data_IF_126747458909
#
_entry.id   IF_126747458909
#
_cell.length_a   1.000
_cell.length_b   1.000
_cell.length_c   1.000
_cell.angle_alpha   90.00
_cell.angle_beta   90.00
_cell.angle_gamma   90.00
#
_symmetry.space_group_name_H-M   'P 1'
#
loop_
_entity.id
_entity.type
_entity.pdbx_description
1 polymer ?
#
# COMPACT_ATOMS: atom_id res chain seq x y z
N UNK A 1 -27.80 18.69 -14.23
CA UNK A 1 -27.39 19.23 -12.68
C UNK A 1 -26.25 18.68 -12.53
N UNK A 2 -25.37 19.67 -12.22
CA UNK A 2 -23.69 19.04 -11.17
C UNK A 2 -23.80 18.07 -10.44
N UNK A 3 -25.15 18.23 -9.51
CA UNK A 3 -24.77 16.95 -8.67
C UNK A 3 -25.38 15.42 -9.31
N UNK A 4 -26.52 15.68 -10.72
CA UNK A 4 -26.32 14.76 -11.96
C UNK A 4 -25.33 13.88 -11.67
N UNK A 5 -24.77 14.89 -12.33
CA UNK A 5 -23.10 14.53 -13.44
C UNK A 5 -22.29 13.72 -12.11
N UNK A 6 -21.76 14.33 -10.99
CA UNK A 6 -20.92 13.53 -9.85
C UNK A 6 -21.42 12.57 -9.27
N UNK A 7 -23.12 12.30 -9.37
CA UNK A 7 -23.44 10.69 -8.95
C UNK A 7 -23.14 9.98 -10.35
N UNK A 8 -23.07 10.27 -11.66
CA UNK A 8 -23.15 9.11 -12.44
C UNK A 8 -21.70 9.45 -12.72
N UNK A 9 -20.72 10.31 -12.23
CA UNK A 9 -19.17 9.77 -11.94
C UNK A 9 -19.08 8.36 -10.97
N UNK A 10 -19.62 9.08 -9.89
CA UNK A 10 -18.82 8.06 -8.85
C UNK A 10 -19.89 7.22 -8.30
N UNK A 11 -20.98 6.84 -9.62
CA UNK A 11 -21.41 5.27 -9.51
C UNK A 11 -21.21 4.45 -10.99
N UNK A 12 -19.98 5.25 -11.15
CA UNK A 12 -19.40 4.70 -12.48
C UNK A 12 -18.74 3.21 -12.06
N UNK A 13 -19.05 1.90 -12.62
CA UNK A 13 -18.20 0.61 -12.57
C UNK A 13 -16.95 0.51 -12.68
N UNK A 14 -15.74 0.30 -12.04
CA UNK A 14 -14.63 0.57 -12.33
C UNK A 14 -13.79 -0.57 -12.46
N UNK A 15 -14.41 -1.68 -12.13
CA UNK A 15 -13.62 -3.39 -12.22
C UNK A 15 -14.46 -3.72 -11.09
N UNK A 16 -13.66 -5.12 -10.72
CA UNK A 16 -14.28 -6.62 -10.19
C UNK A 16 -13.19 -7.08 -9.13
N UNK A 17 -13.24 -7.22 -8.12
CA UNK A 17 -12.40 -7.41 -6.80
C UNK A 17 -13.26 -9.04 -6.22
N UNK A 18 -12.23 -9.98 -6.51
CA UNK A 18 -12.49 -11.42 -5.94
C UNK A 18 -11.89 -11.36 -4.98
N UNK A 19 -12.34 -12.51 -3.82
CA UNK A 19 -11.74 -13.04 -2.39
C UNK A 19 -11.23 -14.48 -3.19
N UNK A 20 -9.88 -14.87 -3.02
CA UNK A 20 -9.53 -16.13 -2.82
C UNK A 20 -10.33 -17.10 -2.88
N UNK A 21 -11.13 -18.54 -3.30
CA UNK A 21 -11.79 -19.16 -2.35
C UNK A 21 -13.45 -19.10 -2.43
N UNK A 22 -13.32 -17.49 -1.80
CA UNK A 22 -14.59 -16.94 -1.97
C UNK A 22 -15.79 -17.54 -3.10
N UNK A 23 -16.27 -18.29 -3.11
CA UNK A 23 -17.68 -18.86 -4.03
C UNK A 23 -18.75 -18.63 -3.87
N UNK A 24 -19.25 -17.64 -3.18
CA UNK A 24 -20.56 -17.15 -2.32
C UNK A 24 -21.21 -16.39 -3.38
N UNK A 25 -20.11 -15.22 -4.24
CA UNK A 25 -20.54 -14.68 -4.73
C UNK A 25 -21.24 -13.08 -4.19
N UNK A 26 -21.42 -12.93 -3.00
CA UNK A 26 -21.97 -12.08 -2.31
C UNK A 26 -20.43 -11.50 -2.48
N UNK A 27 -21.18 -9.37 -2.14
CA UNK A 27 -20.72 -8.66 -1.43
C UNK A 27 -19.95 -8.68 -0.36
N UNK A 28 -18.75 -8.63 -0.06
CA UNK A 28 -18.38 -8.98 1.41
C UNK A 28 -17.07 -7.50 0.85
N UNK A 29 -16.59 -6.97 2.54
CA UNK A 29 -15.95 -6.11 2.46
C UNK A 29 -14.40 -7.33 2.78
N UNK A 30 -13.40 -6.66 2.35
CA UNK A 30 -12.12 -7.21 2.33
C UNK A 30 -11.24 -7.46 4.06
N UNK A 31 -12.03 -6.60 4.50
CA UNK A 31 -11.78 -6.65 6.24
C UNK A 31 -12.56 -6.01 7.16
N UNK A 32 -12.72 -6.42 8.12
CA UNK A 32 -14.02 -6.26 9.21
C UNK A 32 -13.62 -4.40 9.62
N UNK A 33 -12.29 -3.86 9.46
CA UNK A 33 -12.43 -2.68 9.84
C UNK A 33 -10.96 -1.81 9.66
N UNK A 34 -11.13 -0.92 8.24
CA UNK A 34 -9.77 -0.24 7.93
C UNK A 34 -8.96 0.12 8.98
N UNK A 35 -9.19 0.35 10.06
CA UNK A 35 -7.70 0.29 11.51
C UNK A 35 -7.04 -1.13 11.14
N UNK A 36 -7.68 -2.54 10.83
CA UNK A 36 -6.76 -3.34 10.93
C UNK A 36 -5.13 -2.97 10.01
N UNK A 37 -5.24 -2.29 9.06
CA UNK A 37 -4.17 -1.28 7.95
C UNK A 37 -3.21 -0.88 8.99
N UNK A 38 -3.87 -0.16 10.21
CA UNK A 38 -2.50 0.62 10.68
C UNK A 38 -1.93 -0.56 12.18
N UNK A 39 -1.85 -1.73 12.25
CA UNK A 39 -1.55 -2.49 12.63
C UNK A 39 -0.81 -4.60 12.50
N UNK A 40 -1.37 -4.49 11.00
CA UNK A 40 -1.54 -5.82 10.33
C UNK A 40 -1.80 -5.46 9.08
N UNK A 41 -1.12 -6.55 8.29
CA UNK A 41 -0.99 -6.92 6.87
C UNK A 41 -2.89 -5.92 6.64
N UNK A 42 -3.53 -5.97 5.91
CA UNK A 42 -5.04 -5.78 5.65
C UNK A 42 -5.11 -5.91 3.95
N UNK A 43 -6.13 -6.55 3.25
CA UNK A 43 -6.14 -6.72 1.99
C UNK A 43 -6.82 -5.61 1.22
N UNK A 44 -7.79 -4.84 1.74
CA UNK A 44 -7.20 -3.47 1.27
C UNK A 44 -5.81 -2.65 0.74
N UNK A 45 -5.05 -2.76 1.67
CA UNK A 45 -3.91 -2.02 1.59
C UNK A 45 -3.06 -2.80 0.80
N UNK A 46 -2.90 -4.04 0.48
CA UNK A 46 -2.85 -5.41 -0.63
C UNK A 46 -2.90 -4.80 -1.82
N UNK A 47 -4.14 -4.56 -2.10
CA UNK A 47 -4.86 -3.93 -3.61
C UNK A 47 -4.30 -2.45 -3.68
N UNK A 48 -3.99 -1.62 -2.76
CA UNK A 48 -3.50 -0.57 -2.86
C UNK A 48 -1.93 -0.11 -3.08
N UNK A 49 -1.14 -1.31 -2.50
CA UNK A 49 0.49 -1.15 -2.64
C UNK A 49 0.49 -1.88 -4.10
N UNK A 50 -0.46 -2.62 -4.35
CA UNK A 50 -0.43 -3.94 -5.68
C UNK A 50 -0.95 -2.29 -6.69
N UNK A 51 -1.58 -1.70 -6.76
CA UNK A 51 -1.90 -0.41 -7.58
C UNK A 51 -0.65 0.59 -7.92
N UNK A 52 -0.45 0.35 -7.06
CA UNK A 52 0.81 1.61 -6.78
C UNK A 52 2.12 1.50 -7.86
N UNK A 53 2.39 0.01 -7.30
CA UNK A 53 4.11 -0.99 -7.81
C UNK A 53 3.65 -0.88 -9.33
N UNK A 54 1.76 -1.29 -9.51
CA UNK A 54 1.76 -1.13 -11.07
C UNK A 54 1.64 -0.24 -11.82
N UNK A 55 1.29 0.73 -11.34
CA UNK A 55 1.10 2.31 -11.72
C UNK A 55 2.87 2.17 -11.84
N UNK A 56 3.82 2.37 -11.28
CA UNK A 56 5.03 2.12 -11.32
C UNK A 56 6.09 1.42 -12.14
N UNK A 57 5.12 0.19 -12.98
CA UNK A 57 5.65 -0.53 -13.56
C UNK A 57 7.01 -0.30 -14.57
N UNK A 58 6.74 1.22 -15.42
CA UNK A 58 7.79 1.39 -16.66
C UNK A 58 8.75 2.19 -15.98
N UNK A 59 8.65 2.16 -14.14
CA UNK A 59 10.31 2.99 -13.59
C UNK A 59 11.20 2.08 -13.00
N UNK A 60 11.21 0.99 -13.35
CA UNK A 60 12.09 -0.45 -12.99
C UNK A 60 12.06 -0.44 -11.29
N UNK A 61 10.45 0.18 -10.26
CA UNK A 61 10.55 0.16 -9.36
C UNK A 61 9.79 -1.48 -8.91
N UNK A 62 10.09 -1.82 -7.57
CA UNK A 62 10.43 -3.38 -7.48
C UNK A 62 9.30 -3.38 -6.07
N UNK A 63 9.90 -2.70 -5.42
CA UNK A 63 8.62 -2.06 -4.14
C UNK A 63 7.68 -1.49 -3.99
N UNK A 64 6.86 -1.45 -3.60
CA UNK A 64 5.77 -0.13 -3.29
C UNK A 64 5.39 0.07 -2.09
N UNK A 65 5.27 1.40 -0.92
CA UNK A 65 4.99 1.22 0.35
C UNK A 65 3.94 2.28 0.79
N UNK A 66 2.97 2.55 1.31
CA UNK A 66 2.36 3.88 1.92
C UNK A 66 2.07 3.57 3.51
N UNK A 67 1.47 4.76 3.91
CA UNK A 67 1.05 4.28 4.98
C UNK A 67 -0.74 3.81 5.13
N UNK A 68 -0.78 2.97 6.29
CA UNK A 68 -2.07 2.32 6.05
C UNK A 68 -3.11 2.83 6.47
N UNK A 69 -2.71 4.13 7.54
CA UNK A 69 -3.60 5.54 7.48
C UNK A 69 -4.31 6.09 6.38
N UNK A 70 -3.63 5.40 4.75
CA UNK A 70 -4.09 5.61 3.35
C UNK A 70 -6.05 4.80 3.55
N UNK A 71 -6.29 4.10 4.07
CA UNK A 71 -6.93 3.03 3.67
C UNK A 71 -8.44 3.61 4.85
N UNK A 72 -9.37 4.34 4.74
CA UNK A 72 -9.87 4.87 5.90
C UNK A 72 -11.55 4.19 5.59
N UNK A 73 -11.36 3.23 4.29
CA UNK A 73 -12.97 2.45 4.13
C UNK A 73 -12.22 0.72 3.63
N UNK A 74 -12.86 -0.05 4.07
CA UNK A 74 -12.65 -1.37 3.49
C UNK A 74 -12.73 -1.37 2.22
N UNK A 75 -12.21 -1.81 0.98
CA UNK A 75 -12.75 -2.28 -0.11
C UNK A 75 -13.48 -2.97 -0.36
N UNK A 76 -14.25 -4.15 -1.15
CA UNK A 76 -15.34 -4.96 -1.08
C UNK A 76 -15.17 -6.04 -2.05
N UNK A 77 -15.56 -7.17 -2.32
CA UNK A 77 -15.71 -7.71 -3.17
C UNK A 77 -17.03 -7.84 -4.29
N UNK A 78 -16.87 -8.26 -5.45
CA UNK A 78 -17.76 -7.79 -6.61
C UNK A 78 -17.39 -6.67 -7.60
N UNK A 79 -18.42 -5.65 -8.13
CA UNK A 79 -17.96 -4.54 -8.85
C UNK A 79 -17.85 -3.45 -7.86
N UNK A 80 -16.37 -2.86 -8.14
CA UNK A 80 -16.78 -1.45 -7.00
C UNK A 80 -16.63 -0.68 -8.53
N UNK A 81 -16.94 0.52 -7.87
CA UNK A 81 -17.42 2.09 -8.78
C UNK A 81 -16.20 3.01 -8.25
N UNK A 82 -16.52 4.23 -8.59
CA UNK A 82 -15.50 4.94 -8.39
C UNK A 82 -15.52 5.61 -6.88
N UNK A 83 -16.96 6.00 -6.65
CA UNK A 83 -16.98 6.36 -5.33
C UNK A 83 -16.95 5.31 -3.72
N UNK A 84 -16.70 4.21 -4.52
CA UNK A 84 -15.98 3.04 -3.52
C UNK A 84 -14.24 3.65 -3.26
N UNK A 85 -14.21 3.36 -4.96
CA UNK A 85 -12.38 3.93 -4.13
C UNK A 85 -12.16 5.34 -3.79
N UNK A 86 -13.28 6.05 -4.07
CA UNK A 86 -12.51 7.83 -3.75
C UNK A 86 -12.87 7.56 -1.96
N UNK A 87 -14.07 6.24 -1.26
CA UNK A 87 -14.47 6.73 0.07
C UNK A 87 -13.00 5.50 0.95
N UNK A 88 -12.34 4.49 -0.14
CA UNK A 88 -11.17 3.50 0.42
C UNK A 88 -10.38 4.78 0.76
N UNK A 89 -9.86 5.43 -0.64
CA UNK A 89 -8.37 6.57 -0.56
C UNK A 89 -9.16 8.03 -1.06
N UNK A 90 -9.57 8.74 0.07
CA UNK A 90 -10.33 9.71 0.11
C UNK A 90 -8.44 10.86 -0.25
N UNK A 91 -7.81 10.83 -0.91
CA UNK A 91 -6.58 11.65 -1.19
C UNK A 91 -6.30 11.85 -2.32
N UNK A 92 -5.82 12.90 -2.45
CA UNK A 92 -5.18 13.52 -4.24
C UNK A 92 -3.18 13.23 -3.73
N UNK A 93 -3.25 12.01 -3.80
CA UNK A 93 -1.41 11.54 -3.18
C UNK A 93 -1.30 11.50 -4.82
N UNK A 94 0.29 12.04 -5.05
CA UNK A 94 0.73 11.78 -6.26
C UNK A 94 1.78 10.49 -6.28
N UNK A 95 1.88 9.57 -6.77
CA UNK A 95 2.76 8.71 -7.49
C UNK A 95 4.11 9.16 -7.43
N UNK A 96 5.11 8.61 -6.66
CA UNK A 96 6.78 8.98 -6.88
C UNK A 96 7.25 7.71 -6.85
N UNK A 97 8.97 7.65 -7.19
CA UNK A 97 9.88 6.40 -6.91
C UNK A 97 11.14 6.95 -6.52
N UNK A 98 11.46 6.55 -6.29
CA UNK A 98 13.18 6.69 -5.35
C UNK A 98 14.47 5.53 -5.39
N UNK A 99 15.21 6.07 -5.23
CA UNK A 99 16.18 4.96 -4.87
C UNK A 99 16.39 5.32 -3.52
N UNK A 100 16.23 3.79 -2.70
CA UNK A 100 16.25 3.75 -1.13
C UNK A 100 18.01 3.08 -1.04
N UNK A 101 18.56 2.86 -0.19
CA UNK A 101 19.11 1.73 0.66
C UNK A 101 18.42 0.88 1.40
N UNK A 102 19.32 -0.50 1.47
CA UNK A 102 18.17 -1.63 2.43
C UNK A 102 18.37 -0.74 3.99
N UNK A 103 19.42 0.05 3.87
CA UNK A 103 18.51 0.59 5.30
C UNK A 103 18.13 1.70 5.96
N UNK A 104 18.27 2.64 4.66
CA UNK A 104 16.74 3.56 4.44
C UNK A 104 15.68 2.53 4.79
N UNK A 105 15.73 1.81 3.76
CA UNK A 105 14.00 0.91 3.42
C UNK A 105 14.04 0.55 5.29
N UNK A 106 14.84 -0.22 5.13
CA UNK A 106 14.55 -0.90 7.10
C UNK A 106 14.36 0.29 7.99
N UNK A 107 14.83 1.35 7.75
CA UNK A 107 14.92 2.43 8.63
C UNK A 107 13.19 3.12 8.58
N UNK A 108 12.70 3.20 7.46
CA UNK A 108 11.23 3.55 7.20
C UNK A 108 10.45 2.35 7.96
N UNK A 109 10.62 1.12 7.55
CA UNK A 109 9.78 0.01 8.33
C UNK A 109 9.83 0.56 9.57
N UNK A 110 11.00 0.14 10.70
CA UNK A 110 10.82 0.41 11.49
C UNK A 110 10.28 1.83 12.28
N UNK A 111 9.89 2.96 11.71
CA UNK A 111 9.55 4.31 11.80
C UNK A 111 8.02 4.24 11.62
N UNK A 112 7.60 3.26 10.79
CA UNK A 112 6.40 2.85 10.54
C UNK A 112 5.81 1.81 11.79
N UNK A 113 6.48 1.11 11.97
CA UNK A 113 6.02 0.04 13.28
C UNK A 113 6.17 1.03 14.55
N UNK A 114 6.67 2.20 14.74
CA UNK A 114 6.70 2.73 16.02
C UNK A 114 6.16 3.26 16.75
N UNK A 115 4.64 3.34 16.37
CA UNK A 115 3.35 4.14 16.69
C UNK A 115 2.47 2.57 16.48
N UNK A 116 2.82 1.67 16.76
CA UNK A 116 2.03 0.12 16.85
C UNK A 116 0.80 0.56 17.80
N UNK A 117 0.95 0.20 19.04
CA UNK A 117 0.10 0.45 20.27
C UNK A 117 -0.90 1.23 19.73
N UNK A 118 -0.40 2.30 19.49
CA UNK A 118 -1.61 3.60 19.10
C UNK A 118 -2.68 3.43 18.21
N UNK A 119 -2.28 2.59 17.34
CA UNK A 119 -2.93 2.36 15.85
C UNK A 119 -2.33 3.89 15.06
N UNK A 120 -1.41 3.90 14.68
CA UNK A 120 -0.92 5.04 14.20
C UNK A 120 -0.90 4.56 12.96
N UNK A 121 -1.36 5.74 12.07
CA UNK A 121 -1.52 5.96 10.18
C UNK A 121 -0.26 5.77 9.97
N UNK A 122 0.66 5.38 10.22
CA UNK A 122 2.18 5.60 9.83
C UNK A 122 2.86 3.81 9.53
N UNK A 123 1.99 2.86 9.90
CA UNK A 123 1.97 1.41 9.75
C UNK A 123 1.96 1.44 7.99
N UNK A 124 3.26 0.31 7.54
CA UNK A 124 3.29 0.35 6.25
C UNK A 124 2.73 -0.58 5.51
N UNK A 125 1.86 -0.27 5.08
CA UNK A 125 1.45 -1.47 4.11
C UNK A 125 2.73 -1.60 2.50
N UNK A 126 2.29 -2.65 2.33
CA UNK A 126 3.88 -2.95 1.13
C UNK A 126 2.88 -3.67 0.00
N UNK A 127 4.24 -3.67 -1.15
CA UNK A 127 4.06 -4.38 -2.28
C UNK A 127 5.41 -4.40 -2.68
N UNK A 128 6.16 -5.63 -3.22
CA UNK A 128 7.06 -6.61 -3.79
C UNK A 128 8.19 -6.43 -2.08
N UNK A 129 7.53 -6.33 -1.48
CA UNK A 129 8.01 -6.40 0.29
C UNK A 129 7.42 -7.27 1.41
N UNK A 130 8.41 -8.12 1.99
CA UNK A 130 7.59 -8.89 2.93
C UNK A 130 8.19 -8.66 4.60
N UNK A 131 7.94 -8.74 5.63
CA UNK A 131 8.61 -8.26 6.85
C UNK A 131 7.68 -9.09 8.34
N UNK A 132 8.65 -9.08 8.73
CA UNK A 132 7.98 -9.30 10.20
C UNK A 132 7.72 -7.87 11.21
N UNK A 133 6.81 -7.97 12.32
CA UNK A 133 6.80 -6.27 13.24
C UNK A 133 6.32 -7.95 14.36
N UNK A 134 7.40 -7.27 15.20
CA UNK A 134 7.39 -7.62 17.27
C UNK A 134 7.10 -6.24 17.91
N UNK A 135 6.00 -5.96 18.06
CA UNK A 135 5.28 -4.67 18.88
C UNK A 135 5.77 -4.75 20.18
N UNK A 136 6.48 -6.00 21.02
CA UNK A 136 6.85 -6.04 22.23
C UNK A 136 8.30 -5.63 22.41
N UNK A 137 8.99 -5.80 21.18
CA UNK A 137 10.59 -4.71 21.53
C UNK A 137 10.35 -3.81 21.34
N UNK A 138 11.66 -3.18 21.78
CA UNK A 138 11.99 -1.24 21.64
C UNK A 138 11.33 -0.86 20.17
N UNK A 139 11.41 0.34 20.16
CA UNK A 139 11.09 1.49 19.13
C UNK A 139 12.54 1.45 18.75
N UNK A 140 12.52 0.87 16.89
CA UNK A 140 13.76 0.67 16.18
C UNK A 140 14.59 -0.21 16.26
N UNK A 141 13.39 -1.61 17.08
CA UNK A 141 14.25 -2.96 16.73
C UNK A 141 13.15 -4.03 16.96
N UNK A 142 12.25 -3.75 15.89
CA UNK A 142 10.68 -4.10 16.05
C UNK A 142 10.90 -4.70 14.44
N UNK A 143 11.40 -4.54 13.42
CA UNK A 143 11.00 -5.20 12.13
C UNK A 143 12.24 -6.22 12.21
N UNK A 144 11.55 -7.19 11.10
CA UNK A 144 12.78 -8.27 11.33
C UNK A 144 12.18 -9.52 9.99
N UNK A 145 12.94 -10.16 9.46
CA UNK A 145 12.68 -11.39 8.63
C UNK A 145 12.74 -10.07 7.17
N UNK A 146 12.87 -9.39 6.64
CA UNK A 146 12.61 -8.46 5.58
C UNK A 146 13.13 -9.14 4.45
N UNK A 147 12.55 -9.47 3.35
CA UNK A 147 12.75 -9.91 1.83
C UNK A 147 12.39 -8.76 0.97
N UNK A 148 12.75 -8.76 -0.41
CA UNK A 148 12.25 -8.02 -1.47
C UNK A 148 12.26 -8.68 -2.65
N UNK A 149 11.51 -8.67 -3.34
CA UNK A 149 11.17 -9.09 -4.96
C UNK A 149 12.43 -8.69 -5.23
N UNK A 150 13.10 -9.27 -6.61
CA UNK A 150 13.70 -9.14 -7.70
C UNK A 150 12.99 -8.87 -8.59
N UNK A 151 13.72 -8.67 -9.70
CA UNK A 151 13.26 -7.87 -11.08
C UNK A 151 13.20 -9.36 -11.66
N UNK A 152 13.62 -10.31 -11.08
CA UNK A 152 13.90 -12.12 -11.86
C UNK A 152 12.09 -12.48 -10.98
N UNK A 153 11.46 -11.75 -10.10
CA UNK A 153 10.64 -12.17 -9.57
C UNK A 153 10.70 -13.28 -8.54
N UNK A 154 11.99 -13.48 -8.03
CA UNK A 154 12.05 -14.21 -6.64
C UNK A 154 12.42 -13.45 -5.43
N UNK A 155 12.49 -14.19 -4.81
CA UNK A 155 12.41 -13.19 -3.22
C UNK A 155 13.97 -13.24 -2.70
N UNK A 156 14.67 -12.05 -2.19
CA UNK A 156 16.11 -11.93 -1.54
C UNK A 156 15.61 -11.51 -0.24
N UNK A 157 16.73 -11.90 1.07
CA UNK A 157 17.22 -10.76 2.28
C UNK A 157 17.22 -9.80 2.12
N UNK A 158 16.97 -8.31 2.24
CA UNK A 158 17.50 -7.24 2.07
C UNK A 158 18.50 -6.96 2.71
N UNK A 159 19.12 -6.57 1.79
CA UNK A 159 20.67 -6.23 2.12
C UNK A 159 21.01 -4.64 2.48
N UNK A 160 21.91 -4.21 3.70
CA UNK A 160 21.59 -3.19 3.88
C UNK A 160 21.66 -1.75 3.03
N UNK A 161 23.25 -2.20 2.22
CA UNK A 161 24.12 -1.66 1.09
C UNK A 161 23.50 -1.62 -0.26
N UNK A 162 22.75 -2.03 -0.25
CA UNK A 162 22.00 -2.22 -1.47
C UNK A 162 20.69 -1.20 -1.99
N UNK A 163 20.69 -1.30 -3.14
CA UNK A 163 19.74 0.17 -3.57
C UNK A 163 18.36 -0.61 -4.07
N UNK A 164 17.46 -0.03 -3.34
CA UNK A 164 16.09 -0.54 -4.47
C UNK A 164 15.34 0.41 -4.70
N UNK A 165 14.80 0.44 -5.96
CA UNK A 165 14.14 1.90 -6.69
C UNK A 165 12.15 0.90 -5.94
N UNK A 166 12.22 2.17 -5.05
CA UNK A 166 11.02 1.93 -4.25
C UNK A 166 9.88 3.39 -4.69
N UNK A 167 8.63 2.81 -5.15
CA UNK A 167 7.54 3.53 -5.39
C UNK A 167 6.63 3.76 -3.85
N UNK A 168 6.52 5.06 -3.90
CA UNK A 168 5.39 5.34 -2.85
C UNK A 168 4.33 6.91 -3.25
N UNK A 169 3.93 7.66 -2.44
CA UNK A 169 3.33 8.47 -2.88
C UNK A 169 4.01 10.17 -2.29
N UNK A 170 3.85 10.80 -2.22
CA UNK A 170 4.26 12.88 -2.16
C UNK A 170 4.43 12.66 -0.84
N UNK A 171 2.70 12.51 -0.45
CA UNK A 171 2.83 12.88 1.44
C UNK A 171 4.29 11.94 2.23
N UNK A 172 4.19 10.73 1.93
CA UNK A 172 5.31 10.20 2.71
C UNK A 172 6.53 11.11 2.30
N UNK A 173 6.88 11.07 1.06
CA UNK A 173 8.23 11.56 0.40
C UNK A 173 8.17 12.25 0.77
N UNK A 174 7.59 13.62 1.13
CA UNK A 174 7.69 14.91 1.99
C UNK A 174 7.45 14.75 3.31
N UNK A 175 7.71 13.57 3.48
CA UNK A 175 7.55 13.36 5.23
C UNK A 175 6.41 13.34 6.06
N UNK A 176 5.68 13.28 5.23
CA UNK A 176 4.37 12.88 5.90
C UNK A 176 4.34 11.46 6.94
N UNK A 177 3.02 11.84 8.08
CA UNK A 177 3.31 10.90 8.95
C UNK A 177 4.77 10.70 9.84
N UNK A 178 5.74 11.65 9.39
CA UNK A 178 6.81 12.18 10.54
C UNK A 178 8.07 10.88 9.79
N UNK A 179 7.74 10.45 8.19
CA UNK A 179 8.81 10.19 7.27
C UNK A 179 9.81 10.92 7.31
N UNK A 180 10.76 11.70 8.08
CA UNK A 180 11.60 12.94 7.89
C UNK A 180 12.88 12.17 6.67
N UNK A 181 13.44 10.89 7.06
CA UNK A 181 14.25 10.35 6.37
C UNK A 181 13.61 10.14 5.23
N UNK A 182 12.52 10.48 4.15
CA UNK A 182 12.48 10.52 3.24
C UNK A 182 12.53 11.80 2.55
N UNK A 183 12.47 13.13 3.32
CA UNK A 183 13.11 14.14 2.83
C UNK A 183 14.38 14.45 1.78
N UNK A 184 15.14 13.36 2.65
CA UNK A 184 16.37 13.67 2.16
C UNK A 184 16.89 12.59 0.26
N UNK A 185 15.60 11.68 0.20
CA UNK A 185 15.80 10.99 -0.97
C UNK A 185 15.39 12.00 -2.19
N UNK A 186 15.96 11.15 -3.21
CA UNK A 186 15.64 12.03 -4.27
C UNK A 186 14.20 11.43 -5.35
N UNK A 187 13.22 12.10 -4.74
CA UNK A 187 12.16 11.75 -5.39
C UNK A 187 11.52 12.12 -6.81
N UNK A 188 11.43 10.88 -7.94
CA UNK A 188 10.71 11.44 -9.05
C UNK A 188 9.39 11.33 -9.20
N UNK A 189 8.37 12.72 -9.46
CA UNK A 189 7.65 12.82 -9.64
C UNK A 189 6.70 12.09 -10.88
N UNK A 190 5.48 11.02 -10.92
CA UNK A 190 5.58 10.40 -12.49
C UNK A 190 4.43 11.11 -12.88
N UNK A 191 3.89 12.70 -12.13
CA UNK A 191 2.41 12.98 -12.29
C UNK A 191 1.08 12.16 -12.31
N UNK A 192 1.21 10.85 -12.14
CA UNK A 192 -0.05 9.88 -11.75
C UNK A 192 -0.94 10.09 -10.25
N UNK A 193 -1.90 9.99 -10.25
CA UNK A 193 -2.42 10.42 -9.06
C UNK A 193 -2.40 9.07 -8.89
N UNK A 194 -2.65 8.46 -7.42
CA UNK A 194 -2.41 7.16 -6.93
C UNK A 194 -4.18 6.49 -6.86
N UNK A 195 -4.90 7.29 -7.07
CA UNK A 195 -6.00 6.63 -7.26
C UNK A 195 -6.57 6.56 -9.08
N UNK A 196 -5.77 7.21 -9.94
CA UNK A 196 -6.24 6.94 -10.77
C UNK A 196 -5.11 5.58 -11.79
N UNK A 197 -4.23 5.26 -10.28
CA UNK A 197 -3.48 3.93 -10.65
C UNK A 197 -4.55 2.60 -9.64
N UNK A 198 -4.99 3.20 -8.63
CA UNK A 198 -5.97 1.86 -8.14
C UNK A 198 -7.40 1.76 -9.38
N UNK A 199 -7.50 3.03 -9.71
CA UNK A 199 -8.47 2.66 -10.71
C UNK A 199 -8.47 2.04 -12.17
N UNK A 200 -7.61 2.32 -12.61
CA UNK A 200 -6.56 1.08 -13.93
C UNK A 200 -5.80 -0.09 -13.41
N UNK A 201 -5.69 -0.37 -12.17
CA UNK A 201 -5.35 -1.85 -11.92
C UNK A 201 -6.40 -2.38 -11.85
N UNK A 202 -7.77 -1.77 -11.23
CA UNK A 202 -9.01 -2.82 -11.24
C UNK A 202 -9.89 -3.10 -12.72
N UNK A 203 -9.51 -1.94 -13.13
CA UNK A 203 -10.15 -2.11 -14.02
C UNK A 203 -9.74 -2.58 -15.60
N UNK A 204 -8.40 -2.96 -15.42
CA UNK A 204 -7.68 -4.11 -16.60
C UNK A 204 -7.90 -5.42 -16.50
N UNK A 205 -8.36 -6.06 -15.57
CA UNK A 205 -8.83 -7.65 -15.07
C UNK A 205 -9.47 -7.64 -14.06
N UNK A 206 -10.00 -8.57 -13.49
CA UNK A 206 -10.55 -8.56 -11.94
C UNK A 206 -9.52 -8.88 -11.22
N UNK A 207 -9.23 -8.25 -9.75
CA UNK A 207 -8.43 -8.54 -9.01
C UNK A 207 -8.41 -9.41 -7.84
N UNK A 208 -7.71 -10.58 -7.94
CA UNK A 208 -8.04 -11.51 -6.73
C UNK A 208 -7.10 -10.88 -5.88
N UNK A 209 -7.74 -10.93 -4.73
CA UNK A 209 -7.41 -10.87 -3.40
C UNK A 209 -7.04 -11.92 -2.67
N UNK A 210 -5.42 -12.01 -1.97
CA UNK A 210 -5.30 -13.35 -1.26
C UNK A 210 -4.40 -12.67 0.38
N UNK A 211 -5.42 -12.71 1.57
CA UNK A 211 -4.82 -12.10 2.14
C UNK A 211 -3.46 -13.05 2.71
N UNK A 212 -2.48 -11.99 3.35
CA UNK A 212 -1.66 -12.58 4.68
C UNK A 212 0.10 -12.99 3.28
N UNK A 213 1.01 -12.75 4.21
CA UNK A 213 2.13 -13.09 3.80
C UNK A 213 3.06 -12.14 3.58
N UNK A 214 2.86 -10.87 3.49
CA UNK A 214 3.27 -9.66 3.51
C UNK A 214 4.01 -9.42 4.78
N UNK A 215 3.14 -9.19 5.74
CA UNK A 215 3.60 -8.55 7.40
C UNK A 215 3.33 -9.59 8.14
N UNK A 216 4.07 -10.39 8.94
CA UNK A 216 3.68 -10.94 9.88
C UNK A 216 3.52 -10.26 11.71
N UNK A 217 2.46 -10.01 12.08
CA UNK A 217 3.08 -9.69 13.44
C UNK A 217 3.24 -11.09 14.08
N UNK A 218 4.20 -10.68 15.43
CA UNK A 218 5.07 -11.45 15.90
C UNK A 218 4.77 -11.07 17.81
N UNK A 219 3.76 -12.21 17.85
CA UNK A 219 3.10 -11.82 19.39
C UNK A 219 4.15 -12.45 20.57
#
# INVERSE_FOLDING_TARGET
SYAAQLRSLIGQPVGKILLAGDTSGRQVDLEEDAHLCRVQECPSGDVLMDSLLWGARDTGATVALSVGGTVRSPLHTGVVTMGDLLTTMPFDNTLVVGDLTGKQLLGALEHGASGYENGAGRFLQVAGLTYSVEPAKPVGQRVSAVSVRTKAGGWEPLRPEAVYRVATVDYAAEGGDGFAAFKKIKWQYTGRAHIECLRDYIAKAPVEVRSGGRIKVLR
#
